data_IF_647800248639
#
_entry.id   IF_647800248639
#
_cell.length_a   1.000
_cell.length_b   1.000
_cell.length_c   1.000
_cell.angle_alpha   90.00
_cell.angle_beta   90.00
_cell.angle_gamma   90.00
#
_symmetry.space_group_name_H-M   'P 1'
#
loop_
_entity.id
_entity.type
_entity.pdbx_description
1 polymer ?
#
# COMPACT_ATOMS: atom_id res chain seq x y z
N UNK A 1 -4.48 17.16 14.33
CA UNK A 1 -3.79 16.76 13.54
C UNK A 1 -3.96 15.12 12.83
N UNK A 2 -4.54 15.15 11.58
CA UNK A 2 -4.27 13.41 11.62
C UNK A 2 -3.29 12.89 11.34
N UNK A 3 -3.05 11.30 11.96
CA UNK A 3 -2.10 10.93 12.36
C UNK A 3 -1.29 10.42 10.60
N UNK A 4 0.02 10.18 10.92
CA UNK A 4 0.61 10.12 9.42
C UNK A 4 0.30 8.87 9.15
N UNK A 5 0.02 8.56 8.19
CA UNK A 5 -0.49 7.29 7.95
C UNK A 5 0.63 6.02 7.68
N UNK A 6 1.96 6.49 7.75
CA UNK A 6 3.18 6.04 6.94
C UNK A 6 4.24 5.65 8.75
N UNK A 7 3.37 6.41 9.91
CA UNK A 7 4.06 6.28 11.43
C UNK A 7 3.34 5.06 11.93
N UNK A 8 4.37 4.06 11.72
CA UNK A 8 3.27 2.68 12.27
C UNK A 8 4.39 2.97 13.91
N UNK A 9 3.11 2.49 14.78
CA UNK A 9 3.75 1.84 16.11
C UNK A 9 4.01 0.69 15.97
N UNK A 10 5.60 0.60 16.39
CA UNK A 10 6.39 -0.97 16.83
C UNK A 10 6.51 -1.19 18.32
N UNK A 11 6.27 -1.91 18.55
CA UNK A 11 5.94 -2.96 19.87
C UNK A 11 7.82 -3.05 20.27
N UNK A 12 7.93 -2.89 21.88
CA UNK A 12 9.36 -3.34 22.42
C UNK A 12 9.52 -4.54 21.67
N UNK A 13 8.84 -5.38 21.95
CA UNK A 13 9.42 -6.71 20.76
C UNK A 13 10.06 -6.73 19.68
N UNK A 14 9.69 -5.45 18.81
CA UNK A 14 9.92 -5.33 17.58
C UNK A 14 8.19 -5.96 16.73
N UNK A 15 7.50 -5.88 17.49
CA UNK A 15 6.42 -6.59 16.20
C UNK A 15 5.43 -5.15 16.69
N UNK A 16 4.43 -4.83 15.12
CA UNK A 16 3.83 -3.78 14.46
C UNK A 16 2.56 -3.86 15.61
N UNK A 17 1.96 -2.73 16.46
CA UNK A 17 0.83 -2.97 17.54
C UNK A 17 -0.20 -3.65 16.02
N UNK A 18 -1.22 -4.18 16.78
CA UNK A 18 -2.37 -5.10 16.19
C UNK A 18 -3.14 -4.04 15.75
N UNK A 19 -3.26 -3.05 16.14
CA UNK A 19 -3.68 -2.12 15.10
C UNK A 19 -3.60 -1.67 13.77
N UNK A 20 -1.95 -1.44 14.03
CA UNK A 20 -1.21 -1.25 12.78
C UNK A 20 -0.76 -1.81 11.52
N UNK A 21 -1.51 -3.10 12.36
CA UNK A 21 -0.75 -4.75 11.81
C UNK A 21 -1.98 -4.70 10.66
N UNK A 22 -3.32 -4.98 11.61
CA UNK A 22 -4.33 -4.64 10.75
C UNK A 22 -4.35 -3.67 9.64
N UNK A 23 -3.89 -2.17 9.99
CA UNK A 23 -4.17 -1.80 8.81
C UNK A 23 -3.38 -1.63 7.79
N UNK A 24 -2.00 -2.17 8.11
CA UNK A 24 -1.24 -2.56 6.78
C UNK A 24 -1.48 -3.16 6.17
N UNK A 25 -2.21 -4.90 6.79
CA UNK A 25 -3.25 -5.94 6.01
C UNK A 25 -4.04 -5.40 5.29
N UNK A 26 -5.17 -4.54 5.48
CA UNK A 26 -6.02 -4.09 4.86
C UNK A 26 -5.64 -3.04 3.63
N UNK A 27 -4.47 -2.42 3.80
CA UNK A 27 -4.07 -1.79 2.91
C UNK A 27 -3.54 -2.39 1.79
N UNK A 28 -2.72 -3.48 1.95
CA UNK A 28 -1.87 -4.47 1.29
C UNK A 28 -2.80 -5.29 0.54
N UNK A 29 -3.85 -5.91 0.76
CA UNK A 29 -5.67 -6.09 0.58
C UNK A 29 -5.81 -5.78 -0.22
N UNK A 30 -6.20 -3.94 -0.19
CA UNK A 30 -6.72 -3.07 -0.81
C UNK A 30 -5.89 -3.05 -2.49
N UNK A 31 -4.35 -3.67 -2.44
CA UNK A 31 -3.55 -2.99 -3.70
C UNK A 31 -3.72 -4.48 -4.55
N UNK A 32 -4.28 -5.27 -3.67
CA UNK A 32 -4.19 -6.60 -4.74
C UNK A 32 -5.55 -6.63 -5.31
N UNK A 33 -6.51 -5.54 -4.83
CA UNK A 33 -7.83 -5.77 -5.52
C UNK A 33 -8.00 -5.25 -6.89
N UNK A 34 -8.59 -5.91 -8.03
CA UNK A 34 -8.72 -5.92 -9.33
C UNK A 34 -8.78 -4.40 -10.03
N UNK A 35 -9.06 -3.55 -9.04
CA UNK A 35 -8.90 -1.76 -9.45
C UNK A 35 -7.36 -1.74 -9.34
N UNK A 36 -6.17 -1.64 -8.76
CA UNK A 36 -5.05 -1.37 -8.55
C UNK A 36 -4.25 -2.15 -9.36
N UNK A 37 -4.62 -3.71 -9.36
CA UNK A 37 -4.21 -4.35 -10.50
C UNK A 37 -4.19 -3.81 -12.12
N UNK A 38 -5.62 -3.02 -12.63
CA UNK A 38 -5.94 -2.79 -13.74
C UNK A 38 -5.51 -1.29 -13.66
N UNK A 39 -5.46 -0.37 -12.62
CA UNK A 39 -4.22 0.64 -12.79
C UNK A 39 -2.69 0.85 -12.98
N UNK A 40 -2.58 -0.70 -12.31
CA UNK A 40 -0.89 -0.95 -12.73
C UNK A 40 -0.72 -1.30 -13.77
N UNK A 41 -1.82 -1.83 -15.06
CA UNK A 41 -1.50 -2.17 -16.27
C UNK A 41 -1.69 -1.09 -16.84
N UNK A 42 -2.16 0.12 -17.11
CA UNK A 42 -2.79 1.07 -17.42
C UNK A 42 -1.07 1.97 -17.04
N UNK A 43 -0.66 2.26 -16.10
CA UNK A 43 0.66 2.85 -15.87
C UNK A 43 1.73 2.16 -17.04
N UNK A 44 1.79 0.38 -16.73
CA UNK A 44 2.59 0.10 -18.05
C UNK A 44 2.17 0.53 -19.29
N UNK A 45 1.11 0.21 -19.80
CA UNK A 45 1.42 0.74 -20.90
C UNK A 45 1.44 2.41 -21.94
N UNK A 46 1.48 2.93 -20.37
CA UNK A 46 1.44 4.50 -20.92
C UNK A 46 3.25 4.66 -20.55
N UNK A 47 3.67 4.09 -19.76
CA UNK A 47 5.14 4.02 -19.71
C UNK A 47 6.56 3.44 -20.95
N UNK A 48 5.15 2.31 -21.56
CA UNK A 48 6.18 2.04 -22.86
C UNK A 48 5.37 2.77 -23.97
N UNK A 49 4.30 3.76 -24.37
CA UNK A 49 3.86 4.42 -24.88
C UNK A 49 4.64 5.81 -25.36
N UNK A 50 6.06 6.12 -23.98
CA UNK A 50 6.27 7.24 -23.95
C UNK A 50 8.16 6.82 -24.44
N UNK A 51 8.14 5.54 -24.32
CA UNK A 51 9.43 5.37 -25.25
C UNK A 51 9.40 5.57 -26.78
N UNK A 52 9.07 6.00 -27.49
CA UNK A 52 8.96 6.41 -28.77
C UNK A 52 10.34 7.84 -28.67
#
# INVERSE_FOLDING_TARGET
MAPNPRAMEWQQDGELSRSDWSALMSTLQQVETDHNSAELERLGEINDGQAG
#
